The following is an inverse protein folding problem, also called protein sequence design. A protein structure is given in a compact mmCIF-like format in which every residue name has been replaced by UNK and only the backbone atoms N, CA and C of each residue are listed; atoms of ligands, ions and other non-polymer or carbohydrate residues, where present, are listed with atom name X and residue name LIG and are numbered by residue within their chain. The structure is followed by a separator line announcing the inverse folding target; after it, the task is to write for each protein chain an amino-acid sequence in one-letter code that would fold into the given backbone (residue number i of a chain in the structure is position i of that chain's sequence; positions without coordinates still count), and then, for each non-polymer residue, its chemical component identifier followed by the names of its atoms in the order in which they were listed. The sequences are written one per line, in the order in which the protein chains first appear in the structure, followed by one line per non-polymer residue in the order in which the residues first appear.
data_IF_117691943299
#
_entry.id   IF_117691943299
#
_cell.length_a   1.000
_cell.length_b   1.000
_cell.length_c   1.000
_cell.angle_alpha   90.00
_cell.angle_beta   90.00
_cell.angle_gamma   90.00
#
_symmetry.space_group_name_H-M   'P 1'
#
loop_
_entity.id
_entity.type
_entity.pdbx_description
1 polymer ?
#
# COMPACT_ATOMS: atom_id res chain seq x y z
N UNK A 1 -21.90 2.54 17.51
CA UNK A 1 -20.32 3.11 17.50
C UNK A 1 -20.37 4.26 18.39
N UNK A 2 -19.17 4.61 18.73
CA UNK A 2 -19.27 5.67 19.92
C UNK A 2 -18.46 6.37 18.90
N UNK A 3 -19.13 7.78 18.68
CA UNK A 3 -18.98 9.33 17.92
C UNK A 3 -17.29 9.14 18.27
N UNK A 4 -16.71 9.12 19.43
CA UNK A 4 -15.64 9.94 20.10
C UNK A 4 -14.68 8.84 19.40
N UNK A 5 -14.59 7.53 19.33
CA UNK A 5 -13.62 6.43 19.01
C UNK A 5 -13.83 6.79 17.25
N UNK A 6 -14.59 6.89 16.19
CA UNK A 6 -14.07 7.38 15.22
C UNK A 6 -13.53 8.24 14.98
N UNK A 7 -14.22 9.67 15.77
CA UNK A 7 -13.19 10.90 15.55
C UNK A 7 -11.54 10.77 15.63
N UNK A 8 -11.46 9.61 16.95
CA UNK A 8 -10.20 9.44 17.07
C UNK A 8 -9.47 8.27 16.01
N UNK A 9 -10.12 7.21 15.52
CA UNK A 9 -9.81 6.31 14.21
C UNK A 9 -9.49 7.29 13.47
N UNK A 10 -10.19 8.66 13.00
CA UNK A 10 -10.30 9.27 11.33
C UNK A 10 -9.18 10.26 12.09
N UNK A 11 -8.82 11.08 13.10
CA UNK A 11 -7.60 11.72 13.76
C UNK A 11 -5.75 10.83 13.38
N UNK A 12 -5.88 9.27 14.10
CA UNK A 12 -4.66 8.73 14.26
C UNK A 12 -4.44 8.39 12.65
N UNK A 13 -5.65 8.18 11.72
CA UNK A 13 -5.09 7.19 10.64
C UNK A 13 -4.64 8.66 9.50
N UNK A 14 -5.19 9.69 9.58
CA UNK A 14 -5.66 10.67 8.27
C UNK A 14 -4.47 11.81 8.76
N UNK A 15 -4.01 11.48 10.21
CA UNK A 15 -2.87 13.00 10.46
C UNK A 15 -1.54 12.68 10.16
N UNK A 16 -1.23 13.58 8.84
CA UNK A 16 0.08 13.16 8.68
C UNK A 16 0.57 11.87 7.60
N UNK A 17 -0.99 11.58 6.98
CA UNK A 17 -0.88 10.67 5.79
C UNK A 17 0.41 11.07 4.80
N UNK A 18 0.53 10.49 4.25
CA UNK A 18 1.41 10.30 2.95
C UNK A 18 1.35 9.00 2.15
N UNK A 19 2.09 9.16 0.83
CA UNK A 19 2.32 8.04 -0.43
C UNK A 19 3.38 7.51 -0.18
N UNK A 20 3.38 5.88 -0.24
CA UNK A 20 3.94 5.26 -0.33
C UNK A 20 3.97 4.24 -1.40
N UNK A 21 4.82 3.27 -2.39
CA UNK A 21 5.00 2.46 -2.96
C UNK A 21 5.73 1.01 -3.38
N UNK A 22 5.26 0.50 -3.55
CA UNK A 22 5.93 -1.43 -3.70
C UNK A 22 5.18 -1.76 -5.07
N UNK A 23 6.21 -1.92 -5.51
CA UNK A 23 5.97 -2.11 -7.43
C UNK A 23 6.24 -3.70 -7.60
N UNK A 24 5.50 -4.70 -7.87
CA UNK A 24 5.99 -5.99 -7.88
C UNK A 24 5.37 -6.87 -9.19
N UNK A 25 5.88 -7.85 -9.45
CA UNK A 25 5.20 -8.75 -10.54
C UNK A 25 4.21 -10.02 -9.52
N UNK A 26 2.80 -10.02 -10.38
CA UNK A 26 1.94 -10.67 -9.58
C UNK A 26 0.95 -11.22 -10.98
N UNK A 27 0.86 -12.56 -10.88
CA UNK A 27 0.15 -13.24 -11.79
C UNK A 27 -1.47 -13.06 -11.11
N UNK A 28 -2.25 -12.71 -12.07
CA UNK A 28 -3.73 -12.52 -12.18
C UNK A 28 -4.68 -12.94 -11.16
N UNK A 29 -4.69 -14.40 -11.20
CA UNK A 29 -4.65 -15.39 -9.98
C UNK A 29 -4.71 -14.51 -8.49
N UNK A 30 -3.85 -14.15 -8.25
CA UNK A 30 -3.20 -13.31 -7.41
C UNK A 30 -4.14 -12.30 -7.11
N UNK A 31 -4.12 -10.90 -7.92
CA UNK A 31 -4.11 -9.55 -7.79
C UNK A 31 -5.76 -9.71 -8.08
N UNK A 32 -6.71 -10.76 -8.95
CA UNK A 32 -8.10 -10.75 -8.56
C UNK A 32 -8.49 -11.03 -6.93
N UNK A 33 -7.78 -11.56 -6.41
CA UNK A 33 -8.45 -11.95 -5.23
C UNK A 33 -8.81 -10.73 -3.99
N UNK A 34 -7.85 -9.63 -4.50
CA UNK A 34 -8.13 -8.22 -3.82
C UNK A 34 -9.63 -7.51 -3.75
N UNK A 35 -10.40 -6.86 -3.50
CA UNK A 35 -11.55 -6.52 -3.10
C UNK A 35 -11.56 -5.27 -2.77
N UNK A 36 -12.13 -4.17 -3.33
CA UNK A 36 -12.41 -2.94 -2.82
C UNK A 36 -13.34 -3.16 -1.41
N UNK A 37 -13.08 -2.56 -0.23
CA UNK A 37 -13.26 -2.36 0.85
C UNK A 37 -13.04 -3.68 1.82
N UNK A 38 -11.96 -4.35 1.08
CA UNK A 38 -11.35 -5.54 2.01
C UNK A 38 -10.72 -4.79 2.85
N UNK A 39 -10.78 -5.75 4.09
CA UNK A 39 -9.38 -5.45 4.99
C UNK A 39 -8.72 -6.59 5.15
N UNK A 40 -7.22 -6.18 5.11
CA UNK A 40 -6.07 -7.23 5.23
C UNK A 40 -5.37 -6.72 5.93
N UNK A 41 -4.79 -8.26 6.39
CA UNK A 41 -3.67 -7.69 7.56
C UNK A 41 -2.25 -8.31 7.19
N UNK A 42 -1.09 -8.09 7.20
CA UNK A 42 0.46 -8.33 6.55
C UNK A 42 1.26 -8.68 8.07
N UNK A 43 1.48 -9.78 7.63
CA UNK A 43 1.92 -10.72 9.10
C UNK A 43 4.01 -10.34 8.78
N UNK A 44 4.01 -10.08 7.44
CA UNK A 44 5.64 -9.70 7.91
C UNK A 44 5.75 -8.32 7.87
N UNK A 45 7.29 -7.73 7.60
CA UNK A 45 7.26 -6.06 7.61
C UNK A 45 6.73 -5.79 5.62
N UNK A 46 6.68 -4.38 5.68
CA UNK A 46 6.10 -4.23 4.26
C UNK A 46 6.76 -2.87 3.88
N UNK A 47 7.71 -3.57 3.47
CA UNK A 47 8.92 -2.76 2.34
C UNK A 47 8.56 -2.08 1.45
N UNK A 48 8.72 -0.65 1.46
CA UNK A 48 8.18 0.64 0.58
C UNK A 48 9.09 1.52 0.32
N UNK A 49 8.98 2.32 -0.63
CA UNK A 49 9.60 3.13 -1.13
C UNK A 49 8.58 4.75 -0.71
N UNK A 50 9.52 5.43 -0.84
CA UNK A 50 8.30 6.78 -0.99
C UNK A 50 8.65 7.61 -2.28
N UNK A 51 9.66 7.08 -3.09
CA UNK A 51 9.32 7.48 -4.48
C UNK A 51 8.59 6.76 -5.64
N UNK A 52 8.09 6.66 -6.75
CA UNK A 52 7.08 6.37 -7.94
C UNK A 52 7.44 7.24 -8.94
N UNK A 53 8.19 6.51 -9.85
CA UNK A 53 7.90 7.03 -11.26
C UNK A 53 7.27 6.21 -12.14
N UNK A 54 7.88 5.62 -13.40
CA UNK A 54 7.49 4.71 -14.59
C UNK A 54 7.09 3.36 -13.98
N UNK A 55 6.11 2.95 -14.05
CA UNK A 55 6.03 1.26 -13.40
C UNK A 55 6.10 0.34 -14.71
N UNK A 56 7.29 -0.19 -14.38
CA UNK A 56 7.62 -1.19 -15.21
C UNK A 56 6.96 -2.77 -14.89
N UNK A 57 6.92 -2.95 -13.64
CA UNK A 57 5.98 -4.16 -13.55
C UNK A 57 4.34 -4.12 -13.86
N UNK A 58 4.01 -5.43 -13.40
CA UNK A 58 2.47 -5.74 -13.36
C UNK A 58 1.67 -4.70 -12.20
N UNK A 59 2.13 -4.74 -11.14
CA UNK A 59 1.41 -4.16 -10.32
C UNK A 59 1.98 -3.44 -9.34
N UNK A 60 1.39 -2.40 -8.93
CA UNK A 60 1.64 -1.19 -7.97
C UNK A 60 0.69 -1.05 -6.16
N UNK A 61 1.47 -1.36 -5.22
CA UNK A 61 0.76 -1.16 -4.16
C UNK A 61 1.02 0.39 -3.98
N UNK A 62 -0.37 1.10 -4.21
CA UNK A 62 -0.37 2.32 -3.65
C UNK A 62 -0.39 2.60 -2.19
N UNK A 63 0.11 3.20 -0.90
CA UNK A 63 0.20 2.70 0.37
C UNK A 63 -0.26 3.93 1.03
N UNK A 64 -1.25 4.80 1.11
CA UNK A 64 -1.30 5.68 2.11
C UNK A 64 -1.42 5.30 3.58
N UNK A 65 -0.11 6.02 3.88
CA UNK A 65 0.05 5.80 5.57
C UNK A 65 1.12 7.19 6.64
N UNK A 66 0.63 7.00 7.31
CA UNK A 66 1.47 8.12 8.36
C UNK A 66 2.70 7.21 9.71
N UNK A 67 2.60 6.27 9.28
CA UNK A 67 3.42 5.57 9.88
C UNK A 67 4.09 4.23 9.58
N UNK A 68 5.08 4.70 8.58
CA UNK A 68 6.08 3.81 7.73
C UNK A 68 7.59 4.68 8.32
N UNK A 69 8.73 4.41 8.72
CA UNK A 69 9.82 3.91 9.62
C UNK A 69 10.89 4.06 8.47
N UNK A 70 11.27 5.78 8.17
CA UNK A 70 12.40 5.72 7.23
C UNK A 70 13.55 5.46 7.13
N UNK A 71 14.15 3.82 7.17
CA UNK A 71 15.53 3.67 6.82
C UNK A 71 16.60 4.24 6.60
N UNK A 72 16.16 4.68 5.75
CA UNK A 72 17.61 5.50 4.96
C UNK A 72 18.08 6.52 6.22
N UNK A 73 17.61 6.80 7.01
CA UNK A 73 18.22 7.40 8.33
C UNK A 73 18.89 6.73 9.08
N UNK A 74 18.78 5.47 8.92
CA UNK A 74 19.65 4.92 9.79
C UNK A 74 20.65 3.97 9.01
N UNK A 75 20.17 3.64 8.01
CA UNK A 75 21.19 2.98 7.12
C UNK A 75 21.56 3.13 5.79
N UNK A 76 22.97 4.31 5.26
CA UNK A 76 23.00 5.32 4.06
C UNK A 76 22.55 4.64 2.75
N UNK A 77 23.17 3.17 3.08
CA UNK A 77 23.29 1.86 1.53
C UNK A 77 21.83 1.89 1.13
N UNK A 78 20.59 2.02 1.76
CA UNK A 78 19.39 1.87 1.66
C UNK A 78 18.38 3.08 1.06
N UNK A 79 19.11 4.44 1.22
CA UNK A 79 18.70 5.68 0.76
C UNK A 79 18.28 5.85 -0.48
N UNK A 80 19.25 5.32 -1.47
CA UNK A 80 18.57 5.02 -2.99
C UNK A 80 17.61 4.49 -3.15
N UNK A 81 16.83 3.81 -2.36
CA UNK A 81 15.73 3.34 -2.48
C UNK A 81 14.45 4.16 -2.10
N UNK A 82 14.70 5.45 -1.19
CA UNK A 82 13.68 5.90 -0.60
C UNK A 82 13.27 4.87 0.83
N UNK A 83 13.67 4.07 1.41
CA UNK A 83 13.33 3.09 1.99
C UNK A 83 12.69 3.00 3.04
N UNK A 84 11.10 3.12 3.15
CA UNK A 84 10.62 3.04 4.39
C UNK A 84 10.15 1.64 5.08
N UNK A 85 9.59 1.58 6.75
CA UNK A 85 9.11 0.07 6.56
C UNK A 85 8.16 0.43 7.11
N UNK A 86 6.80 -0.32 6.82
CA UNK A 86 5.91 -0.52 8.11
C UNK A 86 5.97 -1.74 8.43
N UNK A 87 5.65 -1.67 10.31
CA UNK A 87 5.85 -2.77 10.95
C UNK A 87 4.86 -4.24 10.37
N UNK A 88 5.39 -5.41 11.25
CA UNK A 88 4.63 -6.57 10.50
C UNK A 88 3.54 -6.48 11.70
N UNK A 89 2.46 -7.12 11.15
CA UNK A 89 0.95 -7.00 11.81
C UNK A 89 -0.21 -5.96 11.20
N UNK A 90 0.67 -5.01 10.39
CA UNK A 90 -0.29 -4.05 9.96
C UNK A 90 -1.79 -4.06 9.47
N UNK A 91 -2.36 -3.39 9.31
CA UNK A 91 -3.52 -3.60 9.20
C UNK A 91 -3.49 -2.51 7.99
N UNK A 92 -4.17 -3.12 6.89
CA UNK A 92 -4.81 -2.59 5.57
C UNK A 92 -6.25 -2.54 5.07
N UNK A 93 -6.72 -1.36 4.76
CA UNK A 93 -8.09 -1.29 4.16
C UNK A 93 -7.81 -0.96 2.12
N UNK A 94 -8.37 -2.04 1.44
CA UNK A 94 -7.98 -1.95 0.11
C UNK A 94 -9.26 -0.82 -0.08
N UNK A 95 -8.85 0.55 -0.56
CA UNK A 95 -9.81 1.57 -0.79
C UNK A 95 -9.73 1.62 -2.57
N UNK A 96 -8.95 1.20 -3.26
CA UNK A 96 -9.57 1.32 -4.58
C UNK A 96 -8.43 0.70 -5.18
N UNK A 97 -8.96 -0.46 -6.91
CA UNK A 97 -7.93 -1.22 -8.03
C UNK A 97 -8.37 -0.84 -8.58
N UNK A 98 -6.98 -0.06 -9.41
CA UNK A 98 -7.56 0.72 -10.91
C UNK A 98 -6.66 0.17 -11.83
N UNK A 99 -6.90 0.07 -13.14
CA UNK A 99 -6.23 -0.74 -14.20
C UNK A 99 -6.39 0.25 -15.02
N UNK A 100 -4.97 0.26 -15.98
CA UNK A 100 -4.40 0.68 -16.91
C UNK A 100 -3.48 -0.13 -17.53
N UNK A 101 -4.23 -0.59 -18.76
CA UNK A 101 -3.76 -1.22 -19.84
C UNK A 101 -3.63 -2.69 -18.88
N UNK A 102 -2.91 -3.45 -18.90
CA UNK A 102 -1.86 -4.76 -18.31
C UNK A 102 -1.63 -4.52 -17.00
N UNK A 103 -1.51 -2.88 -16.30
CA UNK A 103 -0.97 -2.36 -14.65
C UNK A 103 -2.25 -2.67 -14.26
N UNK A 104 -1.87 -3.00 -12.40
CA UNK A 104 -2.66 -2.68 -11.69
C UNK A 104 -2.50 -2.24 -10.58
N UNK A 105 -3.07 -0.88 -10.18
CA UNK A 105 -2.50 -0.14 -8.54
C UNK A 105 -3.43 -0.68 -7.91
N UNK A 106 -3.01 -1.44 -6.81
CA UNK A 106 -3.66 -1.49 -5.64
C UNK A 106 -4.16 -0.46 -4.37
N UNK A 107 -4.75 0.39 -4.03
CA UNK A 107 -4.71 0.92 -3.66
C UNK A 107 -4.92 0.83 -1.94
N UNK A 108 -4.17 0.94 -1.15
CA UNK A 108 -3.87 1.00 0.49
C UNK A 108 -4.11 1.90 1.91
N UNK A 109 -4.96 1.49 2.52
CA UNK A 109 -5.49 3.04 3.60
C UNK A 109 -4.47 2.04 4.54
N UNK A 110 -3.37 2.32 5.21
CA UNK A 110 -2.78 1.52 6.16
C UNK A 110 -3.42 2.40 7.62
N UNK A 111 -3.85 1.28 9.20
CA UNK A 111 -4.64 2.01 10.03
C UNK A 111 -4.45 0.73 11.05
N UNK A 112 -4.50 1.29 12.44
CA UNK A 112 -4.29 0.55 13.48
C UNK A 112 -5.37 -0.23 13.53
N UNK A 113 -4.90 -1.65 14.07
CA UNK A 113 -5.65 -2.80 14.63
C UNK A 113 -6.81 -2.74 15.39
N UNK A 114 -6.56 -1.45 16.37
CA UNK A 114 -7.89 -0.90 17.28
C UNK A 114 -8.88 0.03 16.79
N UNK A 115 -9.23 0.20 15.31
CA UNK A 115 -9.75 0.65 14.74
C UNK A 115 -10.74 -0.67 13.24
N UNK A 116 -10.07 -1.86 13.83
CA UNK A 116 -10.54 -2.56 12.70
C UNK A 116 -12.28 -2.29 12.44
N UNK A 117 -13.05 -2.62 13.52
CA UNK A 117 -14.46 -2.82 13.82
C UNK A 117 -14.98 -1.44 12.49
N UNK A 118 -14.25 -0.05 12.83
CA UNK A 118 -14.58 1.03 12.28
C UNK A 118 -14.58 1.41 10.57
N UNK A 119 -13.26 0.48 10.60
CA UNK A 119 -12.67 0.38 9.01
C UNK A 119 -13.69 -0.58 8.45
N UNK A 120 -13.20 -1.62 9.01
CA UNK A 120 -14.27 -2.91 8.36
C UNK A 120 -16.38 -2.30 8.04
N UNK A 121 -16.83 -1.20 8.67
CA UNK A 121 -17.79 -1.42 8.46
C UNK A 121 -18.12 0.21 7.68
N UNK A 122 -17.20 1.34 7.61
CA UNK A 122 -16.89 2.21 7.39
C UNK A 122 -16.71 2.72 6.37
N UNK A 123 -16.90 3.86 5.27
CA UNK A 123 -16.06 4.43 3.98
C UNK A 123 -16.37 5.81 4.12
N UNK A 124 -15.52 6.79 3.66
CA UNK A 124 -15.26 8.35 4.16
C UNK A 124 -15.00 9.26 2.80
N UNK A 125 -15.42 10.47 2.60
CA UNK A 125 -15.04 11.16 1.60
C UNK A 125 -13.38 11.53 2.04
N UNK A 126 -13.05 11.10 2.84
CA UNK A 126 -11.32 11.27 3.04
C UNK A 126 -10.61 10.49 1.85
N UNK A 127 -11.21 8.82 2.23
CA UNK A 127 -11.28 7.52 1.83
C UNK A 127 -11.05 8.50 -0.06
N UNK A 128 -12.25 8.80 -0.54
CA UNK A 128 -12.52 9.44 -2.12
C UNK A 128 -11.61 10.08 -2.08
N UNK A 129 -10.96 11.11 -1.64
CA UNK A 129 -10.00 12.16 -1.89
C UNK A 129 -8.03 11.29 -1.90
N UNK A 130 -8.01 9.94 -1.52
CA UNK A 130 -7.02 9.47 -1.34
C UNK A 130 -7.09 8.51 -2.74
N UNK A 131 -8.56 8.18 -2.86
CA UNK A 131 -8.49 6.80 -4.50
C UNK A 131 -8.34 8.54 -5.48
N UNK A 132 -8.55 9.55 -5.25
CA UNK A 132 -8.58 10.47 -6.77
C UNK A 132 -7.01 10.95 -6.49
N UNK A 133 -6.57 11.13 -5.66
CA UNK A 133 -4.73 11.39 -5.42
C UNK A 133 -4.11 10.08 -6.08
N UNK A 134 -4.55 8.82 -5.58
CA UNK A 134 -3.89 7.63 -6.10
C UNK A 134 -3.90 7.49 -7.36
N UNK A 135 -5.46 7.73 -8.05
CA UNK A 135 -5.51 7.38 -9.73
C UNK A 135 -4.94 8.40 -10.51
N UNK A 136 -4.40 9.99 -10.02
CA UNK A 136 -4.21 10.74 -10.50
C UNK A 136 -2.77 10.66 -10.82
N UNK A 137 -2.21 10.25 -9.45
CA UNK A 137 -0.66 9.96 -9.52
C UNK A 137 -0.49 8.87 -10.47
N UNK A 138 -1.06 7.40 -10.05
CA UNK A 138 -0.66 6.81 -11.55
C UNK A 138 -0.83 6.90 -13.42
N UNK A 139 -1.74 7.84 -13.15
CA UNK A 139 -2.05 8.32 -14.61
C UNK A 139 -0.80 9.21 -15.09
N UNK A 140 -0.25 10.02 -14.22
CA UNK A 140 0.60 11.08 -14.86
C UNK A 140 2.50 10.39 -15.01
N UNK A 141 2.30 8.79 -13.34
CA UNK A 141 3.37 8.49 -13.63
C UNK A 141 3.48 7.31 -14.45
N UNK A 142 3.05 7.00 -15.16
CA UNK A 142 2.58 5.48 -16.28
C UNK A 142 3.05 5.53 -17.49
N UNK A 143 3.15 7.17 -17.85
CA UNK A 143 4.05 7.91 -18.86
C UNK A 143 5.66 8.28 -19.00
N UNK A 144 6.10 8.25 -17.30
CA UNK A 144 7.92 8.13 -16.82
C UNK A 144 8.38 6.49 -17.53
N UNK A 145 9.77 6.89 -17.67
CA UNK A 145 10.60 6.12 -17.52
C UNK A 145 10.62 5.56 -16.05
N UNK A 146 10.89 3.77 -15.93
CA UNK A 146 10.75 3.77 -14.33
C UNK A 146 12.16 3.91 -14.15
N UNK A 147 11.93 3.81 -12.27
CA UNK A 147 12.97 3.94 -11.65
C UNK A 147 13.77 2.99 -11.98
N UNK A 148 15.30 2.94 -12.24
CA UNK A 148 16.20 1.57 -12.18
C UNK A 148 16.33 1.03 -11.00
N UNK A 149 16.54 2.07 -10.01
CA UNK A 149 17.13 1.41 -8.61
C UNK A 149 15.99 0.59 -8.09
N UNK A 150 14.78 1.44 -8.08
CA UNK A 150 13.47 0.37 -8.02
C UNK A 150 12.91 -0.65 -8.61
N UNK A 151 13.54 -1.33 -9.86
CA UNK A 151 13.84 -1.89 -10.85
C UNK A 151 15.06 -2.71 -10.85
N UNK A 152 15.97 -2.99 -10.11
CA UNK A 152 17.09 -3.80 -9.41
C UNK A 152 16.91 -4.86 -8.99
N UNK A 153 17.77 -5.84 -8.97
CA UNK A 153 17.38 -7.47 -8.18
C UNK A 153 17.05 -7.39 -6.85
N UNK A 154 18.11 -6.59 -5.87
CA UNK A 154 17.87 -6.46 -4.74
C UNK A 154 16.57 -5.93 -4.12
N UNK A 155 15.80 -4.71 -4.55
CA UNK A 155 14.60 -3.90 -4.32
C UNK A 155 13.64 -5.10 -4.88
N UNK A 156 13.70 -5.96 -5.96
CA UNK A 156 12.65 -6.54 -6.47
C UNK A 156 12.21 -7.65 -5.82
N UNK A 157 13.17 -8.63 -5.41
CA UNK A 157 13.65 -10.03 -4.06
C UNK A 157 12.37 -9.24 -2.94
N UNK A 158 12.93 -8.50 -2.62
CA UNK A 158 12.23 -7.53 -1.10
C UNK A 158 11.36 -7.22 -1.14
N UNK A 159 10.54 -7.16 -2.66
CA UNK A 159 9.07 -6.39 -2.84
C UNK A 159 8.10 -7.53 -3.79
N UNK A 160 9.00 -9.00 -4.19
CA UNK A 160 8.12 -9.81 -5.17
C UNK A 160 7.24 -10.26 -4.28
N UNK A 161 6.47 -9.91 -3.48
CA UNK A 161 5.28 -11.33 -2.94
C UNK A 161 3.90 -10.15 -2.66
N UNK A 162 3.05 -10.54 -2.53
CA UNK A 162 1.34 -9.94 -2.30
C UNK A 162 1.54 -9.77 -1.23
N UNK A 163 1.16 -8.53 -1.07
CA UNK A 163 0.66 -8.06 0.60
C UNK A 163 -0.59 -8.47 1.15
N UNK A 164 -0.53 -8.87 2.45
CA UNK A 164 -1.40 -9.94 3.03
C UNK A 164 -2.33 -11.11 2.50
N UNK A 165 -1.27 -11.65 1.99
CA UNK A 165 -1.75 -13.12 1.77
C UNK A 165 -0.14 -13.62 1.49
N UNK A 166 -0.35 -15.29 1.05
CA UNK A 166 0.55 -16.09 0.78
C UNK A 166 0.53 -16.14 -0.68
N UNK A 167 1.83 -16.49 -1.34
CA UNK A 167 1.92 -16.81 -2.42
C UNK A 167 0.97 -17.54 -3.21
N UNK A 168 0.11 -18.24 -2.22
CA UNK A 168 -1.14 -19.52 -3.40
C UNK A 168 -2.21 -18.59 -2.94
N UNK A 169 -2.36 -17.46 -2.27
CA UNK A 169 -3.34 -16.49 -3.05
C UNK A 169 -4.84 -16.58 -1.53
N UNK A 170 -3.88 -17.50 -0.24
CA UNK A 170 -4.54 -17.67 0.55
C UNK A 170 -4.49 -15.96 1.91
N UNK A 171 -5.44 -15.64 1.99
CA UNK A 171 -5.32 -14.07 3.18
C UNK A 171 -4.71 -14.80 4.45
N UNK A 172 -4.10 -13.67 5.12
CA UNK A 172 -3.42 -13.64 6.32
C UNK A 172 -4.75 -13.45 7.35
N UNK A 173 -5.43 -13.02 7.21
CA UNK A 173 -6.96 -12.52 7.86
C UNK A 173 -8.13 -13.29 7.28
N UNK A 174 -8.65 -14.22 8.24
CA UNK A 174 -9.23 -14.92 7.90
C UNK A 174 -10.91 -14.34 8.26
N UNK A 175 -11.97 -13.98 7.46
CA UNK A 175 -12.76 -13.30 7.93
C UNK A 175 -14.04 -14.74 8.07
#
# INVERSE_FOLDING_TARGET
MDKTKIEQAYQHTFSGLTMYYRDCELEEHLVSRYKVNQVIQERGFTDVSNQAEGLAKTVRFAIASNNASNLGGINPDVVKYGFHLITSGAYFKVLDIYKIENKTQILLMHFNEVYLDIFNSTTSNIEEKIIQVGRKSLDAKIQLQPNAILNNEEWTERTKHPIGMLDSGVFFLNN
#
